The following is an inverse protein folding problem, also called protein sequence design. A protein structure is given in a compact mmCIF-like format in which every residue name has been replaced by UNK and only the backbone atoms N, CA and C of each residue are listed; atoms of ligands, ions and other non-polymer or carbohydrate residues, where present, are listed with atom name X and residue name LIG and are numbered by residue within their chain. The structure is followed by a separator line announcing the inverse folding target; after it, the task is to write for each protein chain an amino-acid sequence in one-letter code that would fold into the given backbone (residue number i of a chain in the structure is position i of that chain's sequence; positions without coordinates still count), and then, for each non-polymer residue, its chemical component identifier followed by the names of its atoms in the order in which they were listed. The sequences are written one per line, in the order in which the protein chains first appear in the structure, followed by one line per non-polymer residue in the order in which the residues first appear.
data_IF_591171051240
#
_entry.id   IF_591171051240
#
_cell.length_a   1.000
_cell.length_b   1.000
_cell.length_c   1.000
_cell.angle_alpha   90.00
_cell.angle_beta   90.00
_cell.angle_gamma   90.00
#
_symmetry.space_group_name_H-M   'P 1'
#
loop_
_entity.id
_entity.type
_entity.pdbx_description
1 polymer ?
#
# COMPACT_ATOMS: atom_id res chain seq x y z
N UNK A 1 -30.52 -69.99 -33.41
CA UNK A 1 -31.42 -69.20 -32.10
C UNK A 1 -29.61 -68.71 -31.75
N UNK A 2 -29.17 -68.02 -31.65
CA UNK A 2 -27.91 -67.58 -30.95
C UNK A 2 -28.47 -66.50 -30.25
N UNK A 3 -28.23 -66.67 -28.66
CA UNK A 3 -28.17 -65.39 -27.81
C UNK A 3 -26.60 -65.02 -27.72
N UNK A 4 -26.34 -63.71 -28.15
CA UNK A 4 -25.49 -62.91 -27.74
C UNK A 4 -25.52 -61.93 -26.52
N UNK A 5 -24.56 -62.36 -25.59
CA UNK A 5 -24.77 -61.85 -23.88
C UNK A 5 -23.95 -61.12 -23.97
N UNK A 6 -24.18 -59.50 -24.21
CA UNK A 6 -23.37 -58.25 -24.18
C UNK A 6 -22.73 -58.29 -22.30
N UNK A 7 -21.28 -58.39 -21.79
CA UNK A 7 -20.96 -57.66 -20.57
C UNK A 7 -21.10 -55.88 -21.01
N UNK A 8 -22.16 -55.31 -19.43
CA UNK A 8 -22.01 -54.00 -19.20
C UNK A 8 -20.70 -53.92 -18.81
N UNK A 9 -19.59 -53.27 -19.04
CA UNK A 9 -18.41 -52.92 -18.37
C UNK A 9 -19.08 -50.99 -17.71
N UNK A 10 -19.25 -51.57 -16.59
CA UNK A 10 -19.14 -49.92 -15.64
C UNK A 10 -17.65 -49.50 -15.23
N UNK A 11 -16.82 -48.60 -15.77
CA UNK A 11 -16.12 -48.29 -15.74
C UNK A 11 -16.50 -46.70 -14.61
N UNK A 12 -15.85 -47.19 -13.28
CA UNK A 12 -16.21 -46.38 -12.35
C UNK A 12 -14.64 -45.25 -12.40
N UNK A 13 -15.49 -44.04 -12.49
CA UNK A 13 -14.45 -42.86 -12.95
C UNK A 13 -14.61 -42.63 -11.40
N UNK A 14 -13.03 -42.47 -10.83
CA UNK A 14 -12.90 -41.82 -9.17
C UNK A 14 -12.76 -40.52 -9.89
N UNK A 15 -13.10 -39.81 -9.21
CA UNK A 15 -13.01 -38.29 -8.99
C UNK A 15 -11.93 -38.11 -8.09
N UNK A 16 -10.66 -37.96 -8.39
CA UNK A 16 -9.49 -37.80 -7.91
C UNK A 16 -9.46 -35.61 -6.94
N UNK A 17 -10.67 -35.88 -6.11
CA UNK A 17 -10.36 -34.80 -5.30
C UNK A 17 -9.14 -34.44 -4.57
N UNK A 18 -8.56 -33.55 -6.02
CA UNK A 18 -7.03 -32.74 -4.98
C UNK A 18 -7.27 -32.34 -3.89
N UNK A 19 -6.82 -32.11 -2.48
CA UNK A 19 -6.71 -31.26 -1.68
C UNK A 19 -6.05 -29.68 -2.02
N UNK A 20 -7.31 -29.09 -2.36
CA UNK A 20 -6.66 -27.24 -2.78
C UNK A 20 -5.95 -26.97 -1.12
N UNK A 21 -4.15 -26.82 -1.74
CA UNK A 21 -3.75 -26.53 -0.21
C UNK A 21 -4.34 -24.88 0.11
N UNK A 22 -4.65 -25.38 1.72
CA UNK A 22 -5.26 -24.05 1.91
C UNK A 22 -4.08 -23.44 2.39
N UNK A 23 -4.01 -21.76 2.08
CA UNK A 23 -2.60 -20.80 2.22
C UNK A 23 -3.40 -20.91 3.40
N UNK A 24 -2.16 -20.99 4.16
CA UNK A 24 -1.94 -20.92 5.79
C UNK A 24 -1.96 -19.46 5.54
N UNK A 25 -2.42 -18.51 6.70
CA UNK A 25 -3.09 -17.21 6.80
C UNK A 25 -1.30 -16.77 8.06
N UNK A 26 -0.45 -16.41 6.98
CA UNK A 26 0.65 -15.76 7.54
C UNK A 26 0.35 -14.84 8.25
N UNK A 27 0.65 -15.13 10.19
CA UNK A 27 0.66 -14.30 10.52
C UNK A 27 1.82 -12.88 10.73
N UNK A 28 0.93 -12.10 11.11
CA UNK A 28 1.84 -10.67 10.82
C UNK A 28 3.20 -10.31 11.52
N UNK A 29 3.75 -10.90 10.95
CA UNK A 29 5.56 -10.87 11.58
C UNK A 29 6.03 -9.05 11.50
N UNK A 30 6.51 -8.48 12.82
CA UNK A 30 7.06 -7.03 12.56
C UNK A 30 8.41 -7.43 12.89
N UNK A 31 8.92 -8.17 11.79
CA UNK A 31 10.57 -8.35 11.78
C UNK A 31 11.50 -7.40 12.01
N UNK A 32 11.16 -5.85 11.93
CA UNK A 32 11.64 -4.85 11.24
C UNK A 32 12.06 -3.96 12.20
N UNK A 33 13.30 -4.43 13.06
CA UNK A 33 14.05 -3.71 14.35
C UNK A 33 15.19 -3.63 13.53
N UNK A 34 15.37 -2.86 12.77
CA UNK A 34 17.09 -3.14 11.51
C UNK A 34 17.74 -2.47 13.16
N UNK A 35 19.42 -3.09 13.72
CA UNK A 35 20.13 -3.32 14.53
C UNK A 35 20.85 -1.71 14.92
N UNK A 36 20.39 -0.90 14.33
CA UNK A 36 20.38 0.69 14.23
C UNK A 36 19.30 1.63 15.17
N UNK A 37 18.54 1.04 15.54
CA UNK A 37 16.83 1.37 15.90
C UNK A 37 16.04 1.03 17.30
N UNK A 38 17.09 1.46 18.66
CA UNK A 38 16.72 1.52 19.73
C UNK A 38 15.07 1.45 19.57
N UNK A 39 14.67 1.05 21.04
CA UNK A 39 13.15 0.69 21.41
C UNK A 39 12.60 2.79 21.49
N UNK A 40 13.46 2.77 22.45
CA UNK A 40 12.91 4.25 22.90
C UNK A 40 13.18 5.45 21.55
N UNK A 41 13.73 4.97 20.33
CA UNK A 41 14.05 5.87 19.17
C UNK A 41 12.67 5.22 18.64
N UNK A 42 12.07 4.56 18.75
CA UNK A 42 11.24 3.87 17.96
C UNK A 42 9.48 4.53 18.51
N UNK A 43 9.65 4.39 19.42
CA UNK A 43 8.91 4.65 19.75
C UNK A 43 8.39 6.41 19.96
N UNK A 44 9.56 7.48 19.76
CA UNK A 44 9.62 8.68 19.92
C UNK A 44 8.89 8.91 18.02
N UNK A 45 9.18 7.98 17.25
CA UNK A 45 8.97 7.95 15.71
C UNK A 45 7.05 7.71 15.48
N UNK A 46 7.00 6.31 16.68
CA UNK A 46 5.80 6.15 16.64
C UNK A 46 4.96 7.60 16.99
N UNK A 47 5.02 8.56 17.75
CA UNK A 47 4.43 9.38 18.33
C UNK A 47 4.20 10.19 17.43
N UNK A 48 5.25 10.86 16.36
CA UNK A 48 5.29 11.30 15.14
C UNK A 48 3.90 11.11 13.83
N UNK A 49 3.68 9.74 14.56
CA UNK A 49 2.77 9.15 13.60
C UNK A 49 1.35 9.59 13.58
N UNK A 50 0.46 9.50 12.86
CA UNK A 50 -0.50 9.26 12.81
C UNK A 50 -1.34 8.30 13.30
N UNK A 51 -2.69 8.54 13.51
CA UNK A 51 -3.39 7.36 14.30
C UNK A 51 -3.40 6.43 12.88
N UNK A 52 -3.56 5.10 13.04
CA UNK A 52 -3.52 3.95 12.19
C UNK A 52 -5.05 4.14 11.16
N UNK A 53 -5.98 4.28 11.74
CA UNK A 53 -6.91 5.09 11.47
C UNK A 53 -7.28 6.28 10.27
N UNK A 54 -5.96 7.43 11.27
CA UNK A 54 -5.89 8.59 10.24
C UNK A 54 -5.10 8.77 9.04
N UNK A 55 -4.39 7.40 8.52
CA UNK A 55 -3.42 6.99 7.45
C UNK A 55 -3.78 8.47 5.99
N UNK A 56 -4.66 8.27 6.19
CA UNK A 56 -5.08 9.46 4.53
C UNK A 56 -4.34 10.86 4.90
N UNK A 57 -4.15 11.70 5.47
CA UNK A 57 -3.49 12.63 6.07
C UNK A 57 -1.80 12.60 5.56
N UNK A 58 -1.46 12.38 4.50
CA UNK A 58 -0.49 13.16 3.71
C UNK A 58 0.70 14.13 3.94
N UNK A 59 -0.16 14.76 4.37
CA UNK A 59 0.34 15.74 5.08
C UNK A 59 1.32 15.79 6.10
N UNK A 60 0.34 14.97 7.33
CA UNK A 60 1.69 14.46 8.46
C UNK A 60 2.39 13.89 8.16
N UNK A 61 2.35 12.66 7.49
CA UNK A 61 3.38 11.82 6.80
C UNK A 61 4.40 12.60 6.47
N UNK A 62 4.24 13.48 5.46
CA UNK A 62 5.33 14.56 4.79
C UNK A 62 6.13 15.14 6.01
N UNK A 63 6.20 16.31 6.92
CA UNK A 63 5.63 16.62 8.29
C UNK A 63 6.82 15.87 8.92
N UNK A 64 6.27 14.41 9.11
CA UNK A 64 7.31 13.67 9.99
C UNK A 64 8.37 13.19 9.12
N UNK A 65 8.57 12.82 7.58
CA UNK A 65 9.53 12.47 6.85
C UNK A 65 10.62 13.66 7.09
N UNK A 66 10.32 14.96 6.93
CA UNK A 66 11.05 16.46 6.73
C UNK A 66 11.83 16.01 8.19
N UNK A 67 10.96 15.79 9.16
CA UNK A 67 11.51 16.09 10.40
C UNK A 67 12.86 14.93 10.93
N UNK A 68 12.30 13.83 10.25
CA UNK A 68 13.86 12.69 10.48
C UNK A 68 14.50 13.39 9.51
N UNK A 69 14.28 13.42 8.17
CA UNK A 69 15.73 14.58 7.31
C UNK A 69 16.30 15.74 7.92
N UNK A 70 15.55 16.13 8.23
CA UNK A 70 16.45 17.63 9.16
C UNK A 70 17.77 16.55 10.09
N UNK A 71 17.13 15.84 10.81
CA UNK A 71 17.63 15.25 11.64
C UNK A 71 18.88 14.19 11.54
N UNK A 72 19.35 14.14 9.93
CA UNK A 72 20.49 13.80 9.14
C UNK A 72 20.32 12.01 8.86
N UNK A 73 19.07 11.42 9.13
CA UNK A 73 18.69 10.29 8.93
C UNK A 73 18.45 9.69 7.61
N UNK A 74 19.31 8.52 7.50
CA UNK A 74 19.46 8.18 5.66
C UNK A 74 18.01 7.52 4.97
N UNK A 75 17.58 7.47 4.55
CA UNK A 75 16.44 7.12 3.52
C UNK A 75 16.13 6.35 3.55
N UNK A 76 16.87 5.12 3.61
CA UNK A 76 16.43 3.57 4.26
C UNK A 76 16.48 3.21 5.14
N UNK A 77 16.60 3.93 6.03
CA UNK A 77 16.57 3.81 7.84
C UNK A 77 14.90 4.77 8.26
N UNK A 78 14.78 5.65 7.26
CA UNK A 78 13.93 6.31 7.36
C UNK A 78 12.59 5.61 7.34
N UNK A 79 12.47 5.01 5.98
CA UNK A 79 11.78 4.04 5.76
C UNK A 79 11.72 2.69 6.48
N UNK A 80 12.78 2.31 7.00
CA UNK A 80 12.78 1.41 8.01
C UNK A 80 12.12 1.75 9.22
N UNK A 81 12.31 2.69 9.79
CA UNK A 81 12.19 3.32 11.39
C UNK A 81 10.37 3.17 10.94
N UNK A 82 10.38 3.90 10.07
CA UNK A 82 8.66 4.59 9.89
C UNK A 82 7.26 2.80 10.17
N UNK A 83 7.93 2.26 9.46
CA UNK A 83 7.64 0.75 8.78
C UNK A 83 7.86 0.46 10.24
N UNK A 84 8.81 0.45 10.76
CA UNK A 84 9.16 -0.70 12.00
C UNK A 84 8.05 0.18 13.47
N UNK A 85 7.81 0.97 13.38
CA UNK A 85 6.80 2.13 14.37
C UNK A 85 5.44 1.71 14.19
N UNK A 86 4.88 1.50 13.04
CA UNK A 86 3.86 1.51 12.40
C UNK A 86 3.23 -0.23 12.77
N UNK A 87 4.21 -1.25 12.14
CA UNK A 87 3.84 -2.55 12.24
C UNK A 87 3.57 -3.13 13.71
N UNK A 88 4.21 -2.51 14.95
CA UNK A 88 3.43 -3.13 15.80
C UNK A 88 1.81 -2.29 16.58
N UNK A 89 1.86 -0.85 16.22
CA UNK A 89 0.30 -0.67 15.69
C UNK A 89 -0.78 -1.08 15.09
N UNK A 90 -0.72 -1.77 13.73
CA UNK A 90 -1.71 -2.38 12.94
C UNK A 90 -1.75 -4.16 13.77
N UNK A 91 -0.62 -4.53 14.25
CA UNK A 91 -0.33 -6.13 14.98
C UNK A 91 -1.36 -5.85 16.07
N UNK A 92 -1.57 -4.77 16.63
CA UNK A 92 -2.84 -4.49 17.91
C UNK A 92 -3.85 -4.40 17.51
N UNK A 93 -4.27 -3.89 16.19
CA UNK A 93 -5.92 -4.09 15.95
C UNK A 93 -6.74 -5.17 15.31
N UNK A 94 -7.58 -5.10 16.81
CA UNK A 94 -8.30 -6.44 16.89
C UNK A 94 -9.24 -6.67 15.98
N UNK A 95 -9.61 -5.60 15.24
CA UNK A 95 -10.74 -5.68 14.11
C UNK A 95 -10.38 -5.83 12.47
N UNK A 96 -9.19 -6.27 12.49
CA UNK A 96 -8.24 -6.54 11.34
C UNK A 96 -8.05 -8.43 11.52
N UNK A 97 -8.52 -8.82 10.27
CA UNK A 97 -7.74 -10.22 9.79
C UNK A 97 -6.42 -10.06 9.82
N UNK A 98 -5.47 -11.21 9.88
CA UNK A 98 -4.03 -11.46 9.98
C UNK A 98 -3.66 -10.77 8.18
N UNK A 99 -4.61 -11.36 7.31
CA UNK A 99 -4.32 -11.10 5.85
C UNK A 99 -4.92 -9.34 6.03
N UNK A 100 -5.93 -8.69 6.00
CA UNK A 100 -5.78 -7.17 6.42
C UNK A 100 -4.41 -6.24 6.67
N UNK A 101 -4.26 -7.27 8.21
CA UNK A 101 -3.20 -6.31 9.31
C UNK A 101 -1.58 -6.05 7.61
N UNK A 102 -1.20 -7.70 7.27
CA UNK A 102 0.06 -8.02 6.30
C UNK A 102 -0.62 -6.62 5.08
N UNK A 103 -1.59 -6.66 4.52
CA UNK A 103 -1.68 -5.81 3.55
C UNK A 103 -1.44 -4.37 4.12
N UNK A 104 -2.38 -4.08 4.96
CA UNK A 104 -2.21 -2.68 5.14
C UNK A 104 -0.72 -2.48 5.59
N UNK A 105 0.08 -2.97 6.15
CA UNK A 105 1.57 -2.86 6.57
C UNK A 105 2.51 -2.72 5.09
N UNK A 106 2.22 -3.26 4.55
CA UNK A 106 2.68 -3.18 3.02
C UNK A 106 2.25 -1.86 2.07
N UNK A 107 1.17 -1.92 2.19
CA UNK A 107 0.26 -0.02 1.44
C UNK A 107 1.42 0.60 2.29
N UNK A 108 1.24 0.64 3.46
CA UNK A 108 2.14 1.82 4.26
C UNK A 108 3.44 1.21 3.97
N UNK A 109 4.11 0.73 3.68
CA UNK A 109 5.61 0.49 3.21
C UNK A 109 5.73 1.09 1.93
N UNK A 110 5.37 0.95 0.91
CA UNK A 110 5.01 1.39 -0.87
C UNK A 110 4.91 2.95 -0.53
N UNK A 111 3.63 3.36 0.35
CA UNK A 111 3.36 4.57 0.39
C UNK A 111 4.65 5.26 0.72
N UNK A 112 5.39 5.29 2.07
CA UNK A 112 6.53 5.86 2.89
C UNK A 112 7.90 5.57 2.15
N UNK A 113 8.30 4.77 1.13
CA UNK A 113 9.02 4.37 0.14
C UNK A 113 8.71 5.21 -0.61
N UNK A 114 8.36 5.43 -1.38
CA UNK A 114 7.37 6.54 -2.56
C UNK A 114 7.50 7.94 -2.07
N UNK A 115 6.92 8.29 -0.98
CA UNK A 115 7.13 9.16 -0.29
C UNK A 115 8.24 10.10 -0.16
N UNK A 116 9.46 8.93 0.76
CA UNK A 116 10.96 9.29 1.13
C UNK A 116 11.61 9.47 0.01
N UNK A 117 11.53 8.59 -1.24
CA UNK A 117 12.42 8.53 -2.64
C UNK A 117 11.78 9.73 -3.26
N UNK A 118 10.39 10.20 -3.07
CA UNK A 118 10.42 11.33 -4.72
C UNK A 118 10.23 12.52 -3.96
N UNK A 119 10.43 13.21 -2.61
CA UNK A 119 10.91 14.31 -2.22
C UNK A 119 12.25 15.04 -2.54
N UNK A 120 13.16 13.77 -3.00
CA UNK A 120 14.34 14.52 -3.08
C UNK A 120 14.54 15.39 -4.90
N UNK A 121 13.19 14.77 -5.80
CA UNK A 121 13.21 15.70 -7.23
C UNK A 121 13.40 17.40 -6.69
N UNK A 122 12.62 17.85 -6.01
CA UNK A 122 12.52 19.02 -5.99
C UNK A 122 11.66 19.43 -6.29
N UNK A 123 11.32 18.62 -7.28
CA UNK A 123 10.11 19.28 -8.54
C UNK A 123 8.42 18.62 -8.64
N UNK A 124 8.48 17.71 -7.38
CA UNK A 124 6.89 16.64 -7.37
C UNK A 124 6.97 16.36 -6.26
N UNK A 125 5.83 16.86 -5.78
CA UNK A 125 5.04 16.76 -4.32
C UNK A 125 4.00 16.22 -4.82
N UNK A 126 3.75 14.38 -4.48
CA UNK A 126 2.76 13.72 -4.72
C UNK A 126 1.69 13.74 -3.79
N UNK A 127 0.25 14.89 -4.49
CA UNK A 127 -0.82 14.54 -3.43
C UNK A 127 -1.63 13.42 -3.45
N UNK A 128 -2.01 13.09 -2.94
CA UNK A 128 -3.30 12.28 -2.96
C UNK A 128 -4.58 12.34 -2.39
N UNK A 129 -5.18 12.74 -3.75
CA UNK A 129 -6.95 13.33 -4.20
C UNK A 129 -7.79 12.01 -4.46
N UNK A 130 -8.65 11.79 -3.23
CA UNK A 130 -9.67 10.93 -3.57
C UNK A 130 -10.65 11.96 -4.48
N UNK A 131 -10.64 11.15 -5.91
CA UNK A 131 -11.82 11.35 -6.87
C UNK A 131 -12.96 10.30 -7.15
N UNK A 132 -13.79 10.18 -7.54
CA UNK A 132 -14.84 9.69 -7.85
C UNK A 132 -14.68 8.96 -9.60
N UNK A 133 -15.37 7.72 -9.84
CA UNK A 133 -15.02 7.70 -11.01
C UNK A 133 -15.01 7.96 -12.43
N UNK A 134 -16.42 8.86 -12.08
CA UNK A 134 -16.81 10.08 -13.24
C UNK A 134 -15.71 11.19 -13.35
N UNK A 135 -15.29 11.99 -12.40
CA UNK A 135 -14.12 12.94 -12.12
C UNK A 135 -13.08 12.18 -12.85
N UNK A 136 -12.79 10.57 -12.67
CA UNK A 136 -11.76 10.68 -13.16
C UNK A 136 -11.44 10.48 -14.59
N UNK A 137 -12.73 9.70 -15.13
CA UNK A 137 -13.01 9.09 -16.43
C UNK A 137 -12.96 11.05 -17.59
N UNK A 138 -14.06 11.79 -16.88
CA UNK A 138 -13.98 13.18 -17.36
C UNK A 138 -12.70 13.71 -17.38
N UNK A 139 -11.73 13.87 -16.22
CA UNK A 139 -10.34 14.38 -16.51
C UNK A 139 -9.20 13.82 -17.57
N UNK A 140 -9.44 12.01 -17.50
CA UNK A 140 -9.28 11.58 -18.43
C UNK A 140 -8.89 11.80 -20.12
N UNK A 141 -10.54 11.95 -19.91
CA UNK A 141 -11.12 12.37 -21.62
C UNK A 141 -10.60 13.87 -22.04
N UNK A 142 -10.41 14.96 -20.82
CA UNK A 142 -9.87 16.19 -21.16
C UNK A 142 -8.19 16.22 -21.27
N UNK A 143 -7.65 15.40 -20.57
CA UNK A 143 -6.18 15.67 -20.12
C UNK A 143 -6.18 14.58 -21.98
N UNK A 144 -6.24 13.71 -22.78
CA UNK A 144 -6.02 13.21 -23.89
C UNK A 144 -6.67 14.58 -24.96
N UNK A 145 -7.84 14.82 -25.28
CA UNK A 145 -7.90 16.37 -26.03
C UNK A 145 -6.94 17.14 -26.17
N UNK A 146 -5.83 17.30 -25.18
CA UNK A 146 -5.07 18.50 -25.16
C UNK A 146 -3.55 17.92 -25.31
N UNK A 147 -3.47 16.35 -25.54
CA UNK A 147 -2.38 15.31 -25.63
C UNK A 147 -1.48 15.55 -24.62
N UNK A 148 -2.19 15.57 -23.25
CA UNK A 148 -1.06 15.40 -21.86
C UNK A 148 -1.66 14.31 -21.40
N UNK A 149 -0.66 13.94 -20.52
CA UNK A 149 -0.82 13.04 -19.33
C UNK A 149 -1.72 13.30 -18.26
N UNK A 150 -2.78 12.77 -17.35
CA UNK A 150 -3.72 13.43 -16.55
C UNK A 150 -3.00 13.80 -15.24
N UNK A 151 -2.00 13.10 -15.12
CA UNK A 151 -0.57 14.02 -14.00
C UNK A 151 -0.35 15.45 -14.94
N UNK A 152 0.01 15.74 -15.63
CA UNK A 152 0.48 16.68 -16.27
C UNK A 152 -0.94 17.92 -16.69
N UNK A 153 -1.84 17.56 -16.84
CA UNK A 153 -3.00 18.05 -17.15
C UNK A 153 -3.64 18.63 -15.76
N UNK A 154 -3.79 17.88 -14.95
CA UNK A 154 -3.81 17.74 -12.93
C UNK A 154 -3.10 18.96 -12.50
N UNK A 155 -1.89 18.74 -13.04
CA UNK A 155 -0.32 19.90 -12.40
C UNK A 155 -0.92 21.26 -13.19
N UNK A 156 -0.92 21.09 -14.35
CA UNK A 156 -0.97 22.44 -15.11
C UNK A 156 -2.34 23.81 -14.84
N UNK A 157 -3.27 22.51 -14.25
CA UNK A 157 -4.54 23.16 -13.81
C UNK A 157 -4.48 23.86 -12.70
N UNK A 158 -4.23 22.78 -11.72
CA UNK A 158 -3.66 23.51 -10.12
C UNK A 158 -2.96 24.92 -9.91
N UNK A 159 -1.51 24.64 -10.77
CA UNK A 159 -0.87 25.98 -11.44
C UNK A 159 -1.73 27.38 -11.62
N UNK A 160 -2.41 27.32 -12.82
CA UNK A 160 -3.24 27.73 -13.25
C UNK A 160 -4.52 28.13 -12.24
N UNK A 161 -4.92 27.49 -11.25
CA UNK A 161 -5.90 28.13 -10.16
C UNK A 161 -5.33 29.01 -9.55
N UNK A 162 -4.05 28.67 -8.56
CA UNK A 162 -3.49 29.26 -7.72
C UNK A 162 -2.92 30.85 -8.18
N UNK A 163 -2.82 30.73 -9.86
CA UNK A 163 -2.42 32.02 -10.32
C UNK A 163 -3.15 33.33 -10.52
N UNK A 164 -4.23 32.81 -10.67
CA UNK A 164 -6.01 33.23 -10.52
C UNK A 164 -5.90 33.97 -9.76
N UNK A 165 -5.65 33.77 -8.09
CA UNK A 165 -5.95 34.15 -6.97
C UNK A 165 -4.95 35.75 -7.09
#
# INVERSE_FOLDING_TARGET
MIKMSLPLSFTLFALMLSPVPSAAVEKLNCPFIFKSSTPSKLERIRALLPDASAMGSVGRLNSTIDTLRREGMPKSQIVSDLVGAYCPMVAQESSLTEAEKVTKVRRFAGQITQLVYSLESGLDVIINVPLTPDVVDALNATARKQGLSSSAWIAMTVENALQRQ
#
